data_IF_915847407519
#
_entry.id   IF_915847407519
#
_cell.length_a   1.000
_cell.length_b   1.000
_cell.length_c   1.000
_cell.angle_alpha   90.00
_cell.angle_beta   90.00
_cell.angle_gamma   90.00
#
_symmetry.space_group_name_H-M   'P 1'
#
loop_
_entity.id
_entity.type
_entity.pdbx_description
1 polymer ?
#
# COMPACT_ATOMS: atom_id res chain seq x y z
N UNK A 1 -16.81 19.80 4.24
CA UNK A 1 -15.72 19.93 4.29
C UNK A 1 -15.15 21.23 3.96
N UNK A 2 -13.56 21.47 4.78
CA UNK A 2 -12.76 22.71 4.55
C UNK A 2 -12.21 22.61 3.05
N UNK A 3 -11.67 23.32 2.08
CA UNK A 3 -10.24 22.79 1.37
C UNK A 3 -9.00 22.77 1.89
N UNK A 4 -8.16 22.00 2.17
CA UNK A 4 -6.84 21.56 2.63
C UNK A 4 -7.19 21.23 4.24
N UNK A 5 -7.90 20.90 4.61
CA UNK A 5 -8.58 19.94 5.80
C UNK A 5 -8.65 18.14 5.10
N UNK A 6 -7.81 17.75 6.29
CA UNK A 6 -8.27 16.53 6.50
C UNK A 6 -9.70 15.75 6.94
N UNK A 7 -10.10 14.68 6.07
CA UNK A 7 -11.37 13.90 6.65
C UNK A 7 -11.10 13.53 7.94
N UNK A 8 -12.31 12.74 8.63
CA UNK A 8 -11.91 11.92 9.82
C UNK A 8 -11.53 10.63 8.74
N UNK A 9 -10.90 9.82 10.06
CA UNK A 9 -10.31 8.38 9.84
C UNK A 9 -11.68 7.49 9.38
N UNK A 10 -11.55 7.20 8.04
CA UNK A 10 -12.79 5.53 8.06
C UNK A 10 -12.16 4.35 7.38
N UNK A 11 -12.47 3.68 7.75
CA UNK A 11 -11.94 1.80 6.93
C UNK A 11 -12.07 1.80 5.64
N UNK A 12 -11.15 1.24 4.98
CA UNK A 12 -10.88 1.70 3.59
C UNK A 12 -11.82 0.37 2.98
N UNK A 13 -12.79 1.12 1.51
CA UNK A 13 -13.40 0.23 0.80
C UNK A 13 -12.62 -0.33 -0.39
N UNK A 14 -13.62 -1.37 -0.66
CA UNK A 14 -13.00 -1.54 -2.12
C UNK A 14 -12.47 -0.94 -3.21
N UNK A 15 -12.69 0.38 -3.58
CA UNK A 15 -12.35 1.59 -4.02
C UNK A 15 -11.04 1.88 -3.59
N UNK A 16 -10.50 1.86 -2.45
CA UNK A 16 -9.59 2.25 -2.01
C UNK A 16 -8.46 1.59 -2.20
N UNK A 17 -8.95 0.17 -1.57
CA UNK A 17 -8.11 -0.50 -2.23
C UNK A 17 -7.40 -1.20 -3.51
N UNK A 18 -8.65 -0.73 -4.92
CA UNK A 18 -7.91 -0.46 -6.10
C UNK A 18 -7.32 0.39 -6.31
N UNK A 19 -7.25 1.36 -5.57
CA UNK A 19 -6.24 2.50 -5.45
C UNK A 19 -4.74 1.88 -5.34
N UNK A 20 -4.98 1.29 -4.39
CA UNK A 20 -3.67 0.91 -3.28
C UNK A 20 -3.09 0.08 -4.43
N UNK A 21 -3.60 -0.77 -5.18
CA UNK A 21 -3.35 -1.81 -6.08
C UNK A 21 -2.84 -1.19 -7.61
N UNK A 22 -3.29 -0.38 -7.79
CA UNK A 22 -2.77 0.71 -9.39
C UNK A 22 -1.39 1.21 -9.26
N UNK A 23 -1.09 2.01 -7.51
CA UNK A 23 -0.42 2.60 -7.34
C UNK A 23 0.71 1.48 -7.05
N UNK A 24 0.53 0.16 -5.98
CA UNK A 24 1.38 -0.56 -5.71
C UNK A 24 2.07 -0.86 -6.81
N UNK A 25 1.34 -1.43 -8.01
CA UNK A 25 2.20 -2.29 -8.81
C UNK A 25 3.25 -0.57 -10.02
N UNK A 26 3.11 0.47 -9.30
CA UNK A 26 4.06 1.52 -10.44
C UNK A 26 4.68 1.79 -9.13
N UNK A 27 4.80 1.70 -8.07
CA UNK A 27 5.52 1.69 -6.77
C UNK A 27 6.86 1.01 -6.10
N UNK A 28 5.98 -0.01 -6.20
CA UNK A 28 6.54 -1.11 -5.65
C UNK A 28 7.14 -2.33 -6.42
N UNK A 29 8.23 -2.48 -6.62
CA UNK A 29 8.99 -3.82 -7.78
C UNK A 29 8.48 -4.87 -6.96
N UNK A 30 8.46 -5.43 -5.86
CA UNK A 30 7.79 -6.84 -5.44
C UNK A 30 7.43 -6.63 -4.09
N UNK A 31 6.08 -6.55 -4.25
CA UNK A 31 4.80 -6.19 -3.09
C UNK A 31 3.90 -7.51 -3.77
N UNK A 32 3.78 -8.63 -3.01
CA UNK A 32 3.04 -9.52 -3.59
C UNK A 32 1.22 -9.09 -3.00
N UNK A 33 1.33 -8.58 -2.11
CA UNK A 33 -0.35 -7.80 -1.31
C UNK A 33 -0.18 -7.05 -0.48
N UNK A 34 -0.84 -5.74 -0.65
CA UNK A 34 -1.25 -4.58 -0.21
C UNK A 34 -2.09 -4.76 0.33
N UNK A 35 -2.52 -4.38 1.55
CA UNK A 35 -4.09 -4.54 2.04
C UNK A 35 -4.17 -2.87 2.37
N UNK A 36 -5.41 -2.38 2.16
CA UNK A 36 -5.67 -1.22 2.70
C UNK A 36 -6.04 -1.29 3.62
N UNK A 37 -6.09 -0.42 5.17
CA UNK A 37 -7.02 -0.81 6.18
C UNK A 37 -7.86 0.13 6.43
N UNK A 38 -7.25 1.90 6.59
CA UNK A 38 -7.97 2.76 7.09
C UNK A 38 -7.74 3.97 5.77
N UNK A 39 -8.26 4.91 5.42
CA UNK A 39 -8.22 6.67 5.00
C UNK A 39 -8.44 8.02 5.60
N UNK A 40 -7.73 8.81 4.75
CA UNK A 40 -8.30 10.05 4.90
C UNK A 40 -8.66 11.01 3.95
N UNK A 41 -9.33 12.02 3.34
CA UNK A 41 -9.09 12.68 1.97
C UNK A 41 -9.07 13.88 2.28
N UNK A 42 -8.35 14.91 1.21
CA UNK A 42 -8.24 16.18 1.47
C UNK A 42 -8.68 16.38 0.50
N UNK A 43 -9.53 17.67 -0.08
CA UNK A 43 -9.25 18.71 -1.23
C UNK A 43 -9.12 19.69 -1.43
N UNK A 44 -8.40 19.49 -2.23
CA UNK A 44 -7.09 20.46 -3.02
C UNK A 44 -7.58 20.82 -4.36
N UNK A 45 -7.06 21.32 -5.15
CA UNK A 45 -7.58 20.94 -6.82
C UNK A 45 -7.33 19.72 -7.42
N UNK A 46 -8.04 19.30 -6.70
CA UNK A 46 -8.59 17.33 -6.75
C UNK A 46 -8.87 16.92 -5.16
N UNK A 47 -8.24 15.74 -5.33
CA UNK A 47 -8.63 14.89 -3.76
C UNK A 47 -7.10 14.26 -3.99
N UNK A 48 -6.68 14.60 -2.66
CA UNK A 48 -5.47 13.73 -2.23
C UNK A 48 -6.37 12.78 -1.43
N UNK A 49 -5.51 11.22 -1.33
CA UNK A 49 -6.13 10.25 -0.79
C UNK A 49 -4.98 10.00 0.51
N UNK A 50 -4.78 9.70 2.09
CA UNK A 50 -4.50 9.46 2.25
C UNK A 50 -4.54 8.13 3.07
N UNK A 51 -3.72 6.77 2.57
CA UNK A 51 -4.54 5.47 2.74
C UNK A 51 -3.04 5.02 3.66
N UNK A 52 -3.62 4.19 4.41
CA UNK A 52 -2.53 3.44 5.57
C UNK A 52 -2.85 1.72 4.74
N UNK A 53 -1.61 1.23 4.31
CA UNK A 53 -1.47 0.05 3.87
C UNK A 53 -0.97 -1.33 4.88
N UNK A 54 -1.20 -2.34 5.03
CA UNK A 54 -0.57 -3.48 6.06
C UNK A 54 0.12 -3.93 4.44
N UNK A 55 1.52 -4.26 4.65
CA UNK A 55 2.14 -4.80 3.19
C UNK A 55 2.87 -6.21 3.48
N UNK A 56 2.37 -7.26 2.93
CA UNK A 56 3.38 -8.65 3.60
C UNK A 56 4.52 -8.83 2.25
N UNK A 57 6.11 -8.49 2.74
CA UNK A 57 6.87 -8.74 1.87
C UNK A 57 7.50 -10.12 1.84
N UNK A 58 7.33 -11.27 0.97
CA UNK A 58 8.24 -12.35 0.85
C UNK A 58 9.41 -12.44 0.81
N UNK A 59 10.20 -12.34 1.65
CA UNK A 59 11.86 -12.50 1.73
C UNK A 59 12.01 -13.65 0.55
N UNK A 60 12.59 -13.56 -0.40
CA UNK A 60 12.86 -14.69 -1.13
C UNK A 60 14.21 -15.12 -0.46
N UNK A 61 14.46 -16.05 0.60
CA UNK A 61 15.99 -16.67 1.36
C UNK A 61 16.20 -17.43 0.34
N UNK A 62 16.76 -17.51 -0.58
CA UNK A 62 17.73 -17.82 -1.31
C UNK A 62 18.95 -18.57 -0.78
N UNK A 63 18.47 -20.12 -1.11
CA UNK A 63 18.79 -21.22 -0.39
C UNK A 63 19.87 -21.49 -1.21
N UNK A 64 21.44 -21.20 -1.09
CA UNK A 64 22.04 -21.30 -2.20
C UNK A 64 23.73 -21.04 -1.22
N UNK A 65 23.93 -21.91 -0.13
CA UNK A 65 25.15 -22.11 0.78
C UNK A 65 24.67 -23.55 1.51
N UNK A 66 24.63 -24.38 0.60
CA UNK A 66 25.31 -25.79 1.23
C UNK A 66 25.85 -26.68 0.23
N UNK A 67 26.29 -27.03 -0.45
CA UNK A 67 26.69 -28.31 -1.62
C UNK A 67 28.27 -27.91 -2.03
N UNK A 68 29.01 -28.15 -1.23
CA UNK A 68 30.65 -28.15 -2.15
C UNK A 68 31.45 -28.30 -1.01
N UNK A 69 30.97 -29.27 0.22
CA UNK A 69 32.85 -30.16 1.19
C UNK A 69 32.07 -31.51 1.28
N UNK A 70 32.51 -32.38 0.39
CA UNK A 70 33.98 -32.91 0.78
C UNK A 70 34.60 -33.39 -0.80
#
# INVERSE_FOLDING_TARGET
MSTGGLSKLTPATPEIQEMVDQVSEQAYQKVEKSIATEYRSQVVDGINYFIKVSAASAVEISSEQHLLRF
#
